data_IF_359242731565
#
_entry.id   IF_359242731565
#
_cell.length_a   1.000
_cell.length_b   1.000
_cell.length_c   1.000
_cell.angle_alpha   90.00
_cell.angle_beta   90.00
_cell.angle_gamma   90.00
#
_symmetry.space_group_name_H-M   'P 1'
#
loop_
_entity.id
_entity.type
_entity.pdbx_description
1 polymer ?
#
# COMPACT_ATOMS: atom_id res chain seq x y z
N UNK A 1 -9.93 -16.10 -0.25
CA UNK A 1 -9.99 -14.77 0.76
C UNK A 1 -8.72 -15.01 2.35
N UNK A 2 -8.60 -16.34 2.65
CA UNK A 2 -7.66 -15.89 4.04
C UNK A 2 -6.69 -15.73 3.50
N UNK A 3 -5.97 -15.62 2.32
CA UNK A 3 -4.10 -15.26 2.11
C UNK A 3 -4.30 -14.02 1.89
N UNK A 4 -5.43 -13.76 1.28
CA UNK A 4 -5.35 -11.81 1.17
C UNK A 4 -5.41 -11.21 2.55
N UNK A 5 -6.45 -11.70 3.33
CA UNK A 5 -6.30 -11.05 4.42
C UNK A 5 -5.19 -11.09 5.18
N UNK A 6 -4.65 -12.60 4.96
CA UNK A 6 -3.53 -12.49 6.03
C UNK A 6 -1.85 -11.39 5.09
N UNK A 7 -2.36 -10.85 3.87
CA UNK A 7 -1.37 -10.06 3.28
C UNK A 7 -1.62 -8.51 4.04
N UNK A 8 -2.89 -8.62 4.22
CA UNK A 8 -3.92 -7.04 4.44
C UNK A 8 -3.20 -6.75 5.80
N UNK A 9 -3.25 -7.92 6.78
CA UNK A 9 -2.75 -7.91 7.75
C UNK A 9 -1.47 -7.84 8.27
N UNK A 10 0.00 -8.17 7.24
CA UNK A 10 1.20 -8.33 7.50
C UNK A 10 1.19 -6.31 7.39
N UNK A 11 1.17 -5.94 6.40
CA UNK A 11 0.85 -4.58 6.12
C UNK A 11 0.27 -3.60 6.57
N UNK A 12 -0.12 -3.76 7.86
CA UNK A 12 -1.40 -2.97 8.47
C UNK A 12 -2.33 -2.54 7.40
N UNK A 13 -2.60 -3.09 6.35
CA UNK A 13 -3.68 -2.65 5.57
C UNK A 13 -5.34 -3.32 5.98
N UNK A 14 -5.45 -3.64 7.03
CA UNK A 14 -6.93 -4.69 7.86
C UNK A 14 -8.22 -3.73 7.05
N UNK A 15 -8.52 -2.72 7.54
CA UNK A 15 -9.30 -1.91 6.68
C UNK A 15 -9.28 -1.25 5.68
N UNK A 16 -8.49 -1.46 4.50
CA UNK A 16 -8.33 -1.35 3.07
C UNK A 16 -9.69 -2.03 2.68
N UNK A 17 -10.04 -0.90 2.05
CA UNK A 17 -11.42 -1.06 0.89
C UNK A 17 -10.77 -1.39 -0.41
N UNK A 18 -11.56 -2.96 -0.44
CA UNK A 18 -11.74 -2.99 -2.14
C UNK A 18 -11.82 -2.64 -3.18
N UNK A 19 -11.53 -1.94 -3.75
CA UNK A 19 -11.49 -1.76 -4.98
C UNK A 19 -10.69 -2.11 -6.72
N UNK A 20 -11.36 -2.22 -7.39
CA UNK A 20 -10.92 -2.50 -8.89
C UNK A 20 -9.73 -1.69 -9.72
N UNK A 21 -9.63 -0.91 -9.04
CA UNK A 21 -8.45 0.16 -9.84
C UNK A 21 -8.17 0.96 -8.04
N UNK A 22 -6.64 0.06 -7.79
CA UNK A 22 -5.82 1.08 -6.96
C UNK A 22 -6.30 2.97 -6.74
N UNK A 23 -5.97 3.09 -8.15
CA UNK A 23 -5.41 4.83 -8.70
C UNK A 23 -6.37 5.04 -9.70
N UNK A 24 -7.21 5.99 -9.58
CA UNK A 24 -7.78 6.49 -11.07
C UNK A 24 -6.94 6.63 -12.04
N UNK A 25 -7.00 7.07 -13.46
CA UNK A 25 -5.89 7.62 -14.02
C UNK A 25 -5.43 9.04 -14.13
N UNK A 26 -6.68 9.52 -13.45
CA UNK A 26 -7.19 11.18 -13.28
C UNK A 26 -6.28 11.98 -11.86
N UNK A 27 -5.88 10.60 -11.17
CA UNK A 27 -4.82 11.15 -10.19
C UNK A 27 -3.27 11.32 -10.62
N UNK A 28 -3.21 12.63 -9.70
CA UNK A 28 -1.34 12.89 -10.18
C UNK A 28 -1.16 12.73 -8.88
N UNK A 29 0.21 12.46 -8.89
CA UNK A 29 1.22 12.46 -8.02
C UNK A 29 1.50 13.58 -7.61
N UNK A 30 2.15 14.28 -6.61
CA UNK A 30 2.42 15.90 -5.88
C UNK A 30 3.57 15.40 -4.94
N UNK A 31 4.48 16.71 -5.67
CA UNK A 31 5.52 16.50 -4.64
C UNK A 31 5.58 16.85 -2.92
N UNK A 32 4.37 17.25 -2.58
CA UNK A 32 3.64 17.70 -1.21
C UNK A 32 3.27 16.47 -0.62
N UNK A 33 3.15 15.18 -1.54
CA UNK A 33 2.69 14.32 -0.48
C UNK A 33 4.37 13.34 -0.75
N UNK A 34 5.11 13.03 -1.13
CA UNK A 34 6.04 12.94 -0.78
C UNK A 34 6.62 13.09 0.92
N UNK A 35 6.84 12.02 1.64
CA UNK A 35 7.91 11.94 3.16
C UNK A 35 8.65 13.06 3.01
N UNK A 36 7.89 14.17 3.98
CA UNK A 36 8.84 15.31 4.06
C UNK A 36 9.59 15.77 5.60
N UNK A 37 8.94 14.57 6.67
CA UNK A 37 9.92 14.37 7.72
C UNK A 37 10.75 13.23 8.18
N UNK A 38 11.58 13.07 8.77
CA UNK A 38 12.28 11.91 9.17
C UNK A 38 11.51 10.53 9.56
N UNK A 39 10.42 11.08 10.08
CA UNK A 39 9.31 10.07 10.92
C UNK A 39 8.56 9.17 9.43
N UNK A 40 8.04 10.11 8.42
CA UNK A 40 7.36 9.61 8.03
C UNK A 40 8.61 8.86 6.67
N UNK A 41 9.75 8.92 6.48
CA UNK A 41 10.57 8.61 5.44
C UNK A 41 11.43 6.70 6.42
N UNK A 42 11.18 7.10 7.83
CA UNK A 42 11.46 5.71 8.62
C UNK A 42 10.33 4.54 8.41
N UNK A 43 9.11 5.24 8.99
CA UNK A 43 7.94 4.38 8.56
C UNK A 43 7.73 3.90 7.10
N UNK A 44 7.76 5.15 6.09
CA UNK A 44 8.07 3.97 4.86
C UNK A 44 8.85 2.94 4.65
N UNK A 45 10.10 2.94 5.35
CA UNK A 45 11.12 2.04 4.96
C UNK A 45 10.60 1.02 5.35
N UNK A 46 10.06 0.93 6.85
CA UNK A 46 9.33 -0.34 7.37
C UNK A 46 8.40 -0.98 7.01
N UNK A 47 7.25 -0.29 6.18
CA UNK A 47 6.05 -0.46 5.19
C UNK A 47 6.70 -1.12 3.80
N UNK A 48 7.21 -2.19 3.37
CA UNK A 48 7.61 -2.51 2.58
C UNK A 48 6.35 -2.53 0.94
N UNK A 49 5.60 -1.55 0.81
CA UNK A 49 5.05 -1.15 -0.23
C UNK A 49 5.21 -2.22 -1.33
N UNK A 50 6.50 -2.14 -2.12
CA UNK A 50 6.83 -3.20 -3.02
C UNK A 50 5.76 -4.83 -2.65
N UNK A 51 6.87 -5.56 -1.37
CA UNK A 51 6.28 -6.73 -1.37
C UNK A 51 5.12 -6.41 -1.15
N UNK A 52 3.84 -5.79 -0.30
CA UNK A 52 2.50 -5.98 -0.28
C UNK A 52 2.11 -6.04 -1.72
N UNK A 53 2.09 -5.13 -3.06
CA UNK A 53 1.65 -5.22 -3.84
C UNK A 53 1.94 -5.87 -5.35
N UNK A 54 3.46 -6.67 -4.68
CA UNK A 54 3.65 -8.00 -5.37
C UNK A 54 2.88 -9.21 -4.54
N UNK A 55 2.64 -9.51 -3.34
CA UNK A 55 1.93 -10.12 -2.84
C UNK A 55 0.15 -10.64 -3.28
N UNK A 56 0.03 -8.83 -3.82
CA UNK A 56 -1.17 -8.71 -3.71
C UNK A 56 -1.64 -9.17 -5.49
N UNK A 57 -0.80 -8.28 -6.37
CA UNK A 57 -0.94 -8.84 -7.63
C UNK A 57 -0.79 -11.01 -7.52
N UNK A 58 -0.15 -11.43 -7.28
CA UNK A 58 -0.10 -12.88 -7.13
C UNK A 58 -1.32 -13.47 -6.41
N UNK A 59 -2.05 -12.46 -5.61
CA UNK A 59 -3.38 -13.56 -5.49
C UNK A 59 -4.70 -13.43 -6.49
N UNK A 60 -4.47 -12.35 -7.07
CA UNK A 60 -5.42 -11.85 -8.21
C UNK A 60 -5.22 -12.77 -9.26
#
# INVERSE_FOLDING_TARGET
EAYINKVLERFNMRNSKHVSTPMAGHFKLHKYQFPSSHEEVEYMTRVSYASAIGSLMYAM
#
